data_IF_522236659420
#
_entry.id   IF_522236659420
#
_cell.length_a   1.000
_cell.length_b   1.000
_cell.length_c   1.000
_cell.angle_alpha   90.00
_cell.angle_beta   90.00
_cell.angle_gamma   90.00
#
_symmetry.space_group_name_H-M   'P 1'
#
loop_
_entity.id
_entity.type
_entity.pdbx_description
1 polymer ?
#
# COMPACT_ATOMS: atom_id res chain seq x y z
N UNK A 1 37.39 21.45 -53.11
CA UNK A 1 36.94 22.67 -52.13
C UNK A 1 35.79 21.95 -51.50
N UNK A 2 35.79 22.09 -49.97
CA UNK A 2 35.04 21.60 -49.32
C UNK A 2 33.91 20.21 -49.01
N UNK A 3 34.77 19.73 -48.10
CA UNK A 3 33.57 19.61 -46.79
C UNK A 3 32.29 19.00 -46.96
N UNK A 4 31.72 18.29 -45.50
CA UNK A 4 31.79 17.73 -44.69
C UNK A 4 30.86 17.05 -43.86
N UNK A 5 31.37 15.76 -43.40
CA UNK A 5 30.39 14.99 -42.56
C UNK A 5 28.65 15.34 -42.55
N UNK A 6 28.13 13.60 -42.27
CA UNK A 6 27.13 13.23 -41.25
C UNK A 6 26.85 11.92 -41.42
N UNK A 7 27.42 11.19 -40.37
CA UNK A 7 26.80 10.54 -39.51
C UNK A 7 25.97 8.95 -39.52
N UNK A 8 26.30 8.03 -39.22
CA UNK A 8 26.14 6.35 -38.58
C UNK A 8 24.75 7.16 -38.02
N UNK A 9 23.97 6.37 -38.22
CA UNK A 9 22.80 6.22 -37.02
C UNK A 9 22.44 4.80 -37.20
N UNK A 10 23.22 4.14 -36.41
CA UNK A 10 22.98 2.44 -35.80
C UNK A 10 22.43 2.29 -34.17
N UNK A 11 21.81 1.80 -33.99
CA UNK A 11 21.60 1.39 -32.50
C UNK A 11 20.91 2.62 -31.40
N UNK A 12 20.13 2.60 -31.03
CA UNK A 12 19.05 2.86 -30.04
C UNK A 12 17.78 2.62 -30.16
N UNK A 13 17.57 0.79 -30.11
CA UNK A 13 16.35 0.36 -29.81
C UNK A 13 16.57 -0.65 -28.65
N UNK A 14 17.05 -0.70 -27.49
CA UNK A 14 16.87 -1.11 -26.15
C UNK A 14 16.51 -0.26 -25.32
N UNK A 15 15.73 -0.52 -24.89
CA UNK A 15 14.73 0.21 -24.07
C UNK A 15 13.19 0.07 -23.73
N UNK A 16 12.54 -1.32 -23.93
CA UNK A 16 11.44 -1.51 -23.45
C UNK A 16 12.22 -3.08 -22.87
N UNK A 17 12.84 -3.36 -21.95
CA UNK A 17 12.67 -4.39 -21.28
C UNK A 17 10.95 -3.98 -20.51
N UNK A 18 10.47 -4.42 -20.84
CA UNK A 18 8.76 -5.14 -19.88
C UNK A 18 9.77 -5.92 -19.10
N UNK A 19 10.05 -5.93 -18.34
CA UNK A 19 9.72 -6.84 -17.33
C UNK A 19 8.86 -8.13 -17.20
N UNK A 20 8.88 -8.87 -18.00
CA UNK A 20 7.95 -10.17 -17.96
C UNK A 20 8.10 -10.33 -16.75
N UNK A 21 6.70 -9.90 -15.85
CA UNK A 21 6.64 -10.06 -14.46
C UNK A 21 6.17 -11.85 -14.44
N UNK A 22 6.78 -12.96 -14.94
CA UNK A 22 6.54 -13.88 -14.43
C UNK A 22 6.41 -14.65 -13.20
N UNK A 23 4.69 -14.92 -13.15
CA UNK A 23 3.85 -15.06 -12.14
C UNK A 23 4.75 -16.83 -12.35
N UNK A 24 5.84 -16.98 -11.15
CA UNK A 24 6.15 -18.48 -10.87
C UNK A 24 4.96 -18.89 -10.10
N UNK A 25 4.41 -19.93 -11.05
CA UNK A 25 3.31 -20.81 -10.43
C UNK A 25 4.26 -21.43 -9.53
N UNK A 26 3.50 -22.73 -9.09
CA UNK A 26 3.94 -23.60 -8.04
C UNK A 26 4.29 -24.83 -8.75
N UNK A 27 5.42 -25.81 -8.26
CA UNK A 27 5.99 -26.88 -8.88
C UNK A 27 5.63 -28.06 -8.22
N UNK A 28 4.71 -27.97 -7.27
CA UNK A 28 4.02 -28.92 -6.43
C UNK A 28 2.82 -29.54 -7.29
N UNK A 29 2.99 -30.85 -7.45
CA UNK A 29 1.45 -31.63 -7.93
C UNK A 29 0.50 -32.05 -7.19
N UNK A 30 -0.61 -32.53 -7.47
CA UNK A 30 -1.43 -32.97 -6.96
C UNK A 30 -1.04 -34.46 -6.21
N UNK A 31 -0.11 -35.33 -6.98
CA UNK A 31 -0.09 -36.46 -6.74
C UNK A 31 1.22 -36.33 -5.41
N UNK A 32 1.73 -35.66 -5.86
CA UNK A 32 2.98 -34.87 -4.59
C UNK A 32 2.22 -34.40 -3.30
N UNK A 33 0.74 -33.60 -3.12
CA UNK A 33 0.13 -33.50 -1.97
C UNK A 33 -0.86 -34.69 -1.11
N UNK A 34 -1.23 -35.71 -2.13
CA UNK A 34 -1.82 -37.15 -1.75
C UNK A 34 -0.44 -37.48 -0.99
N UNK A 35 0.74 -38.18 -1.71
CA UNK A 35 1.70 -38.03 -0.91
C UNK A 35 2.08 -38.00 0.73
N UNK A 36 2.25 -36.70 0.84
CA UNK A 36 2.78 -36.07 1.75
C UNK A 36 1.57 -36.27 2.77
N UNK A 37 0.24 -36.23 2.63
CA UNK A 37 -1.08 -36.54 3.03
C UNK A 37 -0.92 -38.01 3.66
N UNK A 38 -0.38 -39.32 2.84
CA UNK A 38 0.08 -40.15 3.22
C UNK A 38 0.77 -40.84 4.25
N UNK A 39 1.99 -39.90 3.81
CA UNK A 39 3.13 -39.90 5.07
C UNK A 39 2.54 -39.93 6.15
N UNK A 40 2.37 -38.16 6.33
CA UNK A 40 1.36 -37.80 7.67
C UNK A 40 0.80 -38.87 7.73
N UNK A 41 0.17 -39.60 7.55
CA UNK A 41 -0.81 -40.39 8.02
C UNK A 41 -0.48 -41.59 8.34
N UNK A 42 0.53 -42.10 8.01
CA UNK A 42 1.53 -42.93 8.37
C UNK A 42 1.94 -42.66 9.70
N UNK A 43 2.50 -41.87 10.26
CA UNK A 43 3.46 -41.24 10.82
C UNK A 43 3.06 -41.02 11.92
N UNK A 44 1.62 -40.63 11.92
CA UNK A 44 0.72 -40.22 13.00
C UNK A 44 -1.17 -40.77 12.61
N UNK A 45 -0.62 -42.47 13.32
CA UNK A 45 -1.88 -43.52 12.99
C UNK A 45 -3.36 -42.94 13.82
N UNK A 46 -3.05 -41.85 14.84
CA UNK A 46 -4.03 -41.69 15.68
C UNK A 46 -5.39 -40.18 14.55
N UNK A 47 -4.78 -40.31 13.58
CA UNK A 47 -5.07 -39.09 12.35
C UNK A 47 -4.76 -38.06 12.41
N UNK A 48 -4.89 -36.99 11.55
CA UNK A 48 -4.36 -35.63 11.47
C UNK A 48 -5.42 -34.55 11.90
N UNK A 49 -4.71 -33.48 12.26
CA UNK A 49 -6.23 -32.84 12.31
C UNK A 49 -6.78 -31.92 11.17
N UNK A 50 -8.18 -31.71 11.47
CA UNK A 50 -9.15 -31.39 10.86
C UNK A 50 -8.79 -30.54 9.45
N UNK A 51 -7.82 -29.53 9.38
CA UNK A 51 -7.10 -28.98 9.27
C UNK A 51 -6.08 -28.92 8.21
N UNK A 52 -5.23 -30.49 8.09
CA UNK A 52 -4.45 -30.68 7.70
C UNK A 52 -3.77 -30.60 5.96
N UNK A 53 -5.07 -30.92 5.47
CA UNK A 53 -5.01 -31.01 4.09
C UNK A 53 -5.09 -29.77 3.58
N UNK A 54 -5.97 -28.71 3.96
CA UNK A 54 -6.22 -26.99 3.66
C UNK A 54 -4.57 -26.84 4.14
N UNK A 55 -4.16 -27.07 5.12
CA UNK A 55 -2.45 -26.95 5.19
C UNK A 55 -1.24 -26.87 4.30
N UNK A 56 -1.70 -28.37 4.06
CA UNK A 56 -0.46 -28.96 2.57
C UNK A 56 -0.88 -28.43 1.68
N UNK A 57 -2.10 -28.13 1.35
CA UNK A 57 -2.32 -27.70 0.02
C UNK A 57 -2.34 -26.36 -0.46
N UNK A 58 -2.46 -25.63 0.61
CA UNK A 58 -1.82 -23.91 0.20
C UNK A 58 -0.28 -23.60 0.53
N UNK A 59 0.04 -24.61 1.59
CA UNK A 59 1.47 -24.32 1.63
C UNK A 59 2.37 -24.94 -0.04
N UNK A 60 1.22 -25.90 -0.33
CA UNK A 60 2.32 -26.47 -1.80
C UNK A 60 1.66 -25.71 -3.27
N UNK A 61 0.77 -24.91 -3.02
CA UNK A 61 0.25 -23.51 -3.91
C UNK A 61 1.15 -22.03 -3.99
N UNK A 62 1.77 -22.47 -2.96
CA UNK A 62 2.89 -20.91 -2.76
C UNK A 62 4.46 -21.34 -2.87
N UNK A 63 4.73 -22.47 -3.04
CA UNK A 63 5.71 -23.26 -3.14
C UNK A 63 6.39 -23.16 -4.59
N UNK A 64 7.99 -22.79 -4.88
CA UNK A 64 8.18 -22.31 -5.85
C UNK A 64 9.20 -23.17 -6.65
N UNK A 65 10.10 -23.28 -7.41
CA UNK A 65 11.12 -24.15 -7.46
C UNK A 65 12.23 -23.51 -7.13
N UNK A 66 12.62 -22.70 -6.54
CA UNK A 66 13.37 -21.98 -5.72
C UNK A 66 13.52 -22.62 -4.38
N UNK A 67 12.34 -22.80 -3.81
CA UNK A 67 11.63 -23.05 -2.57
C UNK A 67 12.13 -24.66 -2.25
N UNK A 68 12.65 -25.58 -3.10
CA UNK A 68 12.90 -27.32 -3.20
C UNK A 68 12.27 -27.68 -4.38
N UNK A 69 12.27 -29.15 -4.64
CA UNK A 69 11.59 -29.63 -5.32
C UNK A 69 10.82 -30.84 -4.57
N UNK A 70 9.46 -31.65 -5.81
CA UNK A 70 8.78 -32.86 -4.74
C UNK A 70 9.30 -32.83 -3.37
N UNK A 71 10.08 -34.22 -3.35
CA UNK A 71 10.75 -34.38 -2.33
C UNK A 71 11.19 -33.81 -1.16
N UNK A 72 11.87 -32.77 -1.55
CA UNK A 72 11.64 -31.50 -0.44
C UNK A 72 10.70 -30.67 0.09
N UNK A 73 9.54 -30.90 -0.38
CA UNK A 73 8.69 -30.44 -0.08
C UNK A 73 7.70 -31.21 0.83
N UNK A 74 8.11 -32.78 0.90
CA UNK A 74 7.24 -33.94 1.63
C UNK A 74 8.01 -33.62 2.52
N UNK A 75 9.43 -33.93 2.93
CA UNK A 75 10.33 -33.82 4.38
C UNK A 75 10.01 -32.45 4.82
N UNK A 76 9.95 -31.49 3.90
CA UNK A 76 9.03 -30.18 4.88
C UNK A 76 7.82 -30.38 5.66
N UNK A 77 6.69 -30.89 5.11
CA UNK A 77 5.49 -31.05 5.63
C UNK A 77 5.75 -31.71 6.81
N UNK A 78 6.48 -33.02 6.36
CA UNK A 78 6.65 -34.15 7.56
C UNK A 78 7.79 -33.60 8.49
N UNK A 79 8.80 -32.87 8.73
CA UNK A 79 9.27 -32.56 9.44
C UNK A 79 8.88 -31.25 10.32
N UNK A 80 7.94 -30.30 9.95
CA UNK A 80 7.70 -29.18 10.12
C UNK A 80 6.01 -28.81 10.36
N UNK A 81 5.67 -30.12 10.54
CA UNK A 81 3.92 -29.81 10.71
C UNK A 81 3.66 -30.73 12.41
N UNK A 82 2.44 -29.93 13.03
CA UNK A 82 2.07 -30.10 14.16
C UNK A 82 1.03 -30.35 14.55
N UNK A 83 1.41 -32.08 14.88
CA UNK A 83 -0.10 -32.90 14.70
C UNK A 83 -0.95 -33.05 15.97
N UNK A 84 -0.73 -32.23 17.27
CA UNK A 84 -1.40 -32.05 18.33
C UNK A 84 -1.84 -30.47 18.99
N UNK A 85 -2.78 -30.13 18.99
CA UNK A 85 -3.15 -29.20 19.69
C UNK A 85 -2.41 -28.28 20.43
N UNK A 86 -1.40 -29.21 21.50
CA UNK A 86 -0.66 -28.65 22.48
C UNK A 86 0.67 -27.91 21.71
N UNK A 87 1.06 -28.49 20.64
CA UNK A 87 1.89 -28.75 19.52
C UNK A 87 1.91 -27.10 18.86
N UNK A 88 0.61 -27.45 18.04
CA UNK A 88 0.37 -25.85 17.56
C UNK A 88 0.12 -24.71 18.24
N UNK A 89 -0.17 -24.57 19.37
CA UNK A 89 -0.22 -23.99 20.43
C UNK A 89 1.09 -23.36 20.62
N UNK A 90 2.14 -23.59 20.82
CA UNK A 90 3.26 -23.71 21.30
C UNK A 90 3.56 -22.53 19.67
N UNK A 91 3.80 -23.49 18.79
CA UNK A 91 4.13 -22.37 17.39
C UNK A 91 3.31 -20.91 16.85
N UNK A 92 2.00 -21.53 17.01
CA UNK A 92 0.91 -20.30 17.39
C UNK A 92 2.08 -18.98 18.22
N UNK A 93 2.08 -19.14 19.45
CA UNK A 93 2.86 -18.17 20.54
C UNK A 93 3.98 -17.58 19.92
N UNK A 94 5.00 -18.44 19.69
CA UNK A 94 6.40 -18.38 19.13
C UNK A 94 6.35 -17.42 17.18
N UNK A 95 5.29 -18.14 17.02
CA UNK A 95 4.89 -16.97 15.42
C UNK A 95 4.12 -15.65 15.86
N UNK A 96 3.17 -15.23 16.44
CA UNK A 96 2.35 -14.42 16.96
C UNK A 96 3.69 -13.35 17.79
N UNK A 97 4.40 -13.71 18.79
CA UNK A 97 5.33 -12.87 19.24
C UNK A 97 6.47 -12.27 18.42
N UNK A 98 6.47 -13.50 17.34
CA UNK A 98 7.64 -13.13 16.36
C UNK A 98 7.55 -11.66 15.12
N UNK A 99 5.93 -12.39 14.74
CA UNK A 99 5.30 -11.43 13.55
C UNK A 99 4.80 -9.77 14.17
N UNK A 100 4.44 -10.20 15.30
CA UNK A 100 4.15 -8.60 16.39
C UNK A 100 5.56 -7.58 16.30
N UNK A 101 6.60 -8.76 16.71
CA UNK A 101 7.95 -7.56 16.46
C UNK A 101 8.12 -7.13 15.36
N UNK A 102 8.31 -8.35 14.63
CA UNK A 102 8.66 -7.38 12.83
C UNK A 102 7.61 -6.17 12.32
N UNK A 103 5.93 -6.60 12.77
CA UNK A 103 5.49 -5.56 11.91
C UNK A 103 5.25 -4.43 12.64
N UNK A 104 5.79 -4.76 13.99
CA UNK A 104 5.24 -3.20 14.69
C UNK A 104 7.03 -2.60 14.86
N UNK A 105 7.86 -3.11 14.73
CA UNK A 105 9.12 -2.35 14.51
C UNK A 105 9.19 -2.10 12.94
N UNK A 106 8.67 -2.46 12.02
CA UNK A 106 8.42 -2.01 10.25
C UNK A 106 7.14 -0.55 10.33
N UNK A 107 6.62 -0.82 10.78
CA UNK A 107 5.60 0.21 11.18
C UNK A 107 6.53 1.75 11.97
N UNK A 108 6.93 1.15 12.93
CA UNK A 108 7.59 2.21 13.93
C UNK A 108 8.68 2.98 12.74
N UNK A 109 9.18 2.11 12.16
CA UNK A 109 10.74 2.75 11.70
C UNK A 109 9.90 3.72 10.64
N UNK A 110 8.37 3.05 9.08
CA UNK A 110 8.14 3.67 8.39
C UNK A 110 7.07 5.28 9.26
N UNK A 111 7.00 5.08 10.41
CA UNK A 111 6.64 6.22 10.97
C UNK A 111 7.47 7.45 11.10
N UNK A 112 8.22 6.76 11.46
CA UNK A 112 9.67 7.92 11.78
C UNK A 112 10.18 8.44 10.38
N UNK A 113 10.22 7.49 9.14
CA UNK A 113 10.66 8.20 8.20
C UNK A 113 9.97 9.10 7.42
N UNK A 114 8.26 8.45 8.01
CA UNK A 114 7.17 9.54 6.83
C UNK A 114 6.66 11.32 8.36
N UNK A 115 7.50 11.28 9.21
CA UNK A 115 7.15 12.53 10.26
C UNK A 115 7.50 13.75 9.47
N UNK A 116 8.78 13.47 8.46
CA UNK A 116 8.97 14.99 8.15
C UNK A 116 8.28 15.58 7.17
N UNK A 117 7.67 14.98 6.43
CA UNK A 117 6.61 15.00 5.48
C UNK A 117 5.26 15.10 5.84
N UNK A 118 4.74 14.59 7.15
CA UNK A 118 3.59 14.60 7.77
C UNK A 118 3.01 15.60 9.09
N UNK A 119 4.23 16.21 9.58
CA UNK A 119 4.49 16.89 10.41
C UNK A 119 4.60 18.56 10.09
N UNK A 120 4.10 19.38 10.49
CA UNK A 120 4.72 20.67 10.18
C UNK A 120 5.64 21.18 11.08
N UNK A 121 7.08 21.66 9.86
CA UNK A 121 8.38 21.59 10.88
C UNK A 121 8.96 22.27 9.69
N UNK A 122 10.66 22.19 9.52
CA UNK A 122 11.28 23.00 8.82
C UNK A 122 11.01 23.02 7.36
N UNK A 123 11.75 23.52 6.31
CA UNK A 123 11.18 23.16 4.61
C UNK A 123 12.28 22.06 4.30
N UNK A 124 10.80 20.93 3.56
CA UNK A 124 11.08 20.22 3.25
C UNK A 124 12.23 19.86 1.94
N UNK A 125 13.28 18.63 1.76
CA UNK A 125 13.78 18.76 1.03
C UNK A 125 13.89 17.50 0.07
N UNK A 126 14.28 16.96 -1.41
CA UNK A 126 13.70 16.47 -1.95
C UNK A 126 14.03 15.01 -1.33
N UNK A 127 14.66 15.01 -0.18
CA UNK A 127 15.16 13.36 0.39
C UNK A 127 14.29 12.99 1.30
N UNK A 128 13.58 13.86 2.25
CA UNK A 128 12.22 13.57 2.85
C UNK A 128 10.98 12.84 2.37
N UNK A 129 10.99 13.25 0.85
CA UNK A 129 10.10 13.02 0.32
C UNK A 129 10.21 11.21 -0.39
N UNK A 130 11.59 11.02 -0.56
CA UNK A 130 12.29 9.79 -1.07
C UNK A 130 12.36 9.08 0.21
N UNK A 131 12.72 9.22 1.56
CA UNK A 131 12.65 8.61 2.66
C UNK A 131 10.91 8.33 3.04
N UNK A 132 9.90 9.01 3.07
CA UNK A 132 8.54 9.17 3.33
C UNK A 132 8.04 7.91 2.55
N UNK A 133 8.54 8.07 0.96
CA UNK A 133 8.13 7.31 0.46
C UNK A 133 8.60 5.53 0.14
N UNK A 134 9.52 5.35 0.73
CA UNK A 134 10.03 3.98 1.32
C UNK A 134 9.33 2.98 2.42
N UNK A 135 9.63 1.57 2.02
CA UNK A 135 8.82 0.84 2.86
C UNK A 135 9.89 -0.14 3.36
N UNK A 136 10.42 -0.10 4.40
CA UNK A 136 10.81 -0.47 5.14
C UNK A 136 11.04 -1.97 4.97
N UNK A 137 9.82 -2.62 5.17
CA UNK A 137 9.24 -3.98 5.07
C UNK A 137 8.77 -4.28 3.84
N UNK A 138 9.05 -3.87 2.42
CA UNK A 138 8.79 -4.62 1.39
C UNK A 138 9.16 -5.57 1.08
N UNK A 139 10.37 -6.31 1.56
CA UNK A 139 10.96 -7.33 1.41
C UNK A 139 10.81 -8.80 2.38
N UNK A 140 10.07 -7.94 3.19
CA UNK A 140 9.72 -8.58 4.20
C UNK A 140 9.37 -10.35 4.83
N UNK A 141 7.98 -9.71 3.39
CA UNK A 141 7.24 -11.46 3.40
C UNK A 141 7.91 -12.33 2.43
N UNK A 142 9.14 -11.96 1.49
CA UNK A 142 9.82 -12.57 0.54
C UNK A 142 11.00 -13.00 1.41
N UNK A 143 11.33 -12.72 1.94
CA UNK A 143 12.51 -13.34 3.00
C UNK A 143 12.07 -14.46 4.01
N UNK A 144 10.51 -14.00 4.71
CA UNK A 144 9.71 -15.12 5.04
C UNK A 144 9.23 -16.37 4.30
N UNK A 145 9.33 -16.09 3.00
CA UNK A 145 9.43 -17.73 2.14
C UNK A 145 10.60 -18.25 1.94
N UNK A 146 12.02 -17.31 1.60
CA UNK A 146 13.10 -17.88 1.55
C UNK A 146 13.44 -18.70 2.84
N UNK A 147 13.35 -18.04 3.54
CA UNK A 147 14.07 -18.73 4.98
C UNK A 147 12.45 -19.86 5.83
N UNK A 148 11.49 -20.04 5.02
CA UNK A 148 10.91 -20.96 5.05
C UNK A 148 9.35 -21.00 6.48
N UNK A 149 9.99 -19.70 6.97
CA UNK A 149 8.56 -19.29 7.93
C UNK A 149 7.07 -19.23 7.91
N UNK A 150 6.63 -18.30 6.90
CA UNK A 150 5.84 -18.42 5.73
C UNK A 150 5.26 -19.72 5.62
N UNK A 151 6.07 -20.46 5.07
CA UNK A 151 5.11 -21.77 4.82
C UNK A 151 5.40 -22.99 6.60
N UNK A 152 6.12 -22.84 7.22
CA UNK A 152 5.46 -23.42 8.66
C UNK A 152 4.12 -22.81 9.22
N UNK A 153 4.28 -21.78 9.01
CA UNK A 153 2.62 -20.73 9.72
C UNK A 153 1.75 -21.83 8.43
N UNK A 154 1.80 -21.26 6.99
CA UNK A 154 0.22 -22.16 6.45
C UNK A 154 0.08 -23.18 6.34
N UNK A 155 1.20 -23.52 6.57
CA UNK A 155 0.92 -25.70 6.73
C UNK A 155 0.18 -25.37 7.98
N UNK A 156 0.90 -24.99 9.37
CA UNK A 156 -0.28 -25.52 10.55
C UNK A 156 -1.26 -24.57 10.82
N UNK A 157 -1.74 -23.34 10.11
CA UNK A 157 -2.64 -22.34 10.60
C UNK A 157 -3.43 -22.36 8.92
N UNK A 158 -3.56 -22.67 8.33
CA UNK A 158 -4.43 -22.42 6.88
C UNK A 158 -5.23 -21.51 6.99
N UNK A 159 -5.14 -20.53 6.00
CA UNK A 159 -6.44 -19.54 5.39
C UNK A 159 -7.58 -20.17 5.38
N UNK A 160 -8.41 -19.38 5.62
CA UNK A 160 -9.99 -19.34 5.54
C UNK A 160 -10.56 -18.59 4.31
N UNK A 161 -11.76 -18.90 3.38
CA UNK A 161 -12.49 -17.73 2.74
C UNK A 161 -13.12 -17.19 2.71
N UNK A 162 -13.87 -15.88 2.87
CA UNK A 162 -14.11 -14.69 3.53
C UNK A 162 -15.62 -15.79 3.68
N UNK A 163 -16.42 -16.77 2.80
CA UNK A 163 -17.56 -17.52 3.17
C UNK A 163 -17.30 -18.80 4.17
N UNK A 164 -16.58 -19.33 4.16
CA UNK A 164 -15.77 -20.04 5.39
C UNK A 164 -15.86 -19.35 6.83
N UNK A 165 -15.29 -18.39 6.61
CA UNK A 165 -15.20 -16.91 7.58
C UNK A 165 -16.63 -16.73 8.64
N UNK A 166 -17.92 -16.36 7.78
CA UNK A 166 -18.96 -15.97 7.71
C UNK A 166 -20.34 -17.05 8.53
N UNK A 167 -19.59 -18.61 7.69
CA UNK A 167 -20.38 -19.82 7.89
C UNK A 167 -19.92 -19.92 9.31
N UNK A 168 -18.29 -20.81 9.32
CA UNK A 168 -17.70 -20.71 10.75
C UNK A 168 -17.28 -20.17 11.93
N UNK A 169 -17.10 -18.89 11.52
CA UNK A 169 -16.53 -18.20 12.67
C UNK A 169 -17.41 -17.48 13.64
N UNK A 170 -18.91 -18.24 13.90
CA UNK A 170 -19.71 -17.85 14.65
C UNK A 170 -19.62 -18.48 15.71
N UNK A 171 -18.96 -19.60 15.24
CA UNK A 171 -18.79 -20.80 16.52
C UNK A 171 -17.57 -20.50 16.85
N UNK A 172 -16.24 -19.59 16.25
CA UNK A 172 -14.82 -19.89 17.08
C UNK A 172 -14.93 -19.07 18.17
N UNK A 173 -14.22 -19.31 19.27
CA UNK A 173 -13.32 -18.79 20.33
C UNK A 173 -12.14 -17.61 19.68
N UNK A 174 -11.45 -17.34 20.78
CA UNK A 174 -10.53 -16.37 20.03
C UNK A 174 -9.52 -16.92 19.96
N UNK A 175 -9.45 -17.90 20.07
CA UNK A 175 -8.08 -19.11 19.61
C UNK A 175 -7.82 -19.23 18.43
N UNK A 176 -9.67 -19.49 18.05
CA UNK A 176 -9.71 -20.10 16.43
C UNK A 176 -9.73 -19.18 15.72
N UNK A 177 -10.41 -17.68 15.87
CA UNK A 177 -10.36 -16.53 15.58
C UNK A 177 -8.62 -15.98 15.37
N UNK A 178 -7.33 -16.30 16.37
CA UNK A 178 -6.14 -16.08 16.26
C UNK A 178 -5.56 -17.06 14.81
N UNK A 179 -5.53 -18.33 15.05
CA UNK A 179 -5.31 -19.36 14.20
C UNK A 179 -5.47 -18.75 12.67
N UNK A 180 -6.93 -18.45 12.46
CA UNK A 180 -7.31 -17.91 11.10
C UNK A 180 -6.55 -16.76 10.24
N UNK A 181 -6.52 -16.17 11.62
CA UNK A 181 -5.91 -14.68 11.00
C UNK A 181 -4.27 -15.01 10.75
N UNK A 182 -3.79 -15.77 11.42
CA UNK A 182 -2.41 -16.45 11.25
C UNK A 182 -1.94 -17.05 9.79
N UNK A 183 -2.80 -17.63 9.28
CA UNK A 183 -3.14 -18.16 7.94
C UNK A 183 -3.12 -17.16 7.01
N UNK A 184 -4.20 -16.16 7.22
CA UNK A 184 -3.95 -15.18 6.30
C UNK A 184 -3.31 -14.22 5.97
N UNK A 185 -1.82 -14.10 6.38
CA UNK A 185 -0.83 -13.54 6.56
C UNK A 185 -0.30 -14.03 5.02
N UNK A 186 -0.42 -15.06 4.81
CA UNK A 186 0.71 -15.91 3.78
C UNK A 186 -0.48 -16.19 2.56
N UNK A 187 -1.38 -15.71 1.99
CA UNK A 187 -2.04 -16.25 1.21
C UNK A 187 -1.64 -15.93 -0.42
N UNK A 188 -0.64 -14.86 -0.57
CA UNK A 188 -0.10 -14.75 -2.13
C UNK A 188 1.72 -14.60 -1.84
N UNK A 189 2.34 -14.40 -3.05
CA UNK A 189 3.75 -14.21 -2.98
C UNK A 189 3.89 -12.78 -3.72
N UNK A 190 4.00 -11.45 -3.26
CA UNK A 190 3.79 -10.28 -4.08
C UNK A 190 5.50 -10.21 -3.85
N UNK A 191 6.34 -9.90 -5.32
CA UNK A 191 7.38 -8.78 -5.23
C UNK A 191 7.63 -8.08 -4.16
N UNK A 192 9.04 -8.10 -3.66
CA UNK A 192 9.39 -6.54 -3.19
C UNK A 192 9.13 -5.67 -4.04
N UNK A 193 9.73 -5.92 -4.75
CA UNK A 193 9.89 -4.54 -5.90
C UNK A 193 8.31 -4.04 -6.12
N UNK A 194 7.25 -4.78 -6.05
CA UNK A 194 6.58 -4.20 -6.46
C UNK A 194 5.23 -3.68 -5.35
N UNK A 195 6.20 -4.11 -3.83
CA UNK A 195 5.12 -3.16 -2.67
C UNK A 195 6.32 -1.92 -2.62
N UNK A 196 7.20 -2.36 -3.28
CA UNK A 196 8.20 -0.82 -3.13
C UNK A 196 7.37 0.34 -4.17
N UNK A 197 7.22 0.29 -5.03
CA UNK A 197 6.58 0.84 -6.22
C UNK A 197 5.14 1.48 -5.60
N UNK A 198 4.18 0.43 -5.21
CA UNK A 198 2.87 0.78 -4.33
C UNK A 198 3.53 2.07 -3.54
N UNK A 199 4.06 1.25 -2.57
CA UNK A 199 4.44 2.44 -1.32
C UNK A 199 4.75 3.91 -1.75
N UNK A 200 5.89 3.62 -2.83
CA UNK A 200 5.99 4.89 -3.70
C UNK A 200 5.28 5.82 -4.63
N UNK A 201 3.79 5.23 -5.12
CA UNK A 201 3.03 5.45 -6.23
C UNK A 201 2.11 6.12 -4.78
N UNK A 202 2.01 5.56 -4.37
CA UNK A 202 0.56 5.90 -2.76
C UNK A 202 1.17 7.31 -2.12
N UNK A 203 2.61 7.12 -1.48
CA UNK A 203 3.60 8.56 -0.86
C UNK A 203 3.46 9.43 -1.98
N UNK A 204 3.66 9.48 -3.40
CA UNK A 204 3.38 10.26 -4.14
C UNK A 204 1.56 11.43 -4.14
N UNK A 205 1.08 10.20 -4.28
CA UNK A 205 -0.49 10.43 -4.42
C UNK A 205 -0.59 11.35 -3.31
N UNK A 206 -0.11 11.05 -1.89
CA UNK A 206 -0.55 11.39 -0.64
C UNK A 206 0.21 12.65 -0.72
N UNK A 207 1.22 13.08 -1.04
CA UNK A 207 2.60 14.09 -0.92
C UNK A 207 1.82 15.44 -2.41
N UNK A 208 0.99 15.08 -2.97
CA UNK A 208 0.13 15.62 -3.85
C UNK A 208 -0.69 16.24 -3.31
N UNK A 209 -1.73 15.46 -2.28
CA UNK A 209 -2.86 15.48 -1.61
C UNK A 209 -2.53 16.31 -0.87
N UNK A 210 -1.19 16.48 -0.05
CA UNK A 210 -0.84 17.49 1.19
C UNK A 210 -0.38 18.50 0.93
N UNK A 211 0.04 18.59 -0.40
CA UNK A 211 0.51 20.03 -0.98
C UNK A 211 -0.19 20.52 -1.85
N UNK A 212 -1.54 20.40 -1.87
CA UNK A 212 -2.43 20.89 -3.07
C UNK A 212 -2.93 22.30 -2.13
N UNK A 213 -2.37 23.30 -2.15
CA UNK A 213 -3.27 24.21 -1.76
C UNK A 213 -3.32 25.63 -2.56
N UNK A 214 -4.87 25.79 -2.20
CA UNK A 214 -5.57 27.36 -2.77
C UNK A 214 -5.05 28.72 -2.18
N UNK A 215 -4.45 29.74 -2.32
CA UNK A 215 -3.88 31.09 -1.80
C UNK A 215 -5.34 31.90 -1.77
N UNK A 216 -6.17 31.44 -0.94
CA UNK A 216 -7.46 31.66 -0.63
C UNK A 216 -7.54 34.04 -0.94
N UNK A 217 -6.74 34.64 -0.42
CA UNK A 217 -6.31 35.68 -0.22
C UNK A 217 -5.90 36.24 -2.16
N UNK A 218 -5.54 35.73 -2.74
CA UNK A 218 -5.52 36.04 -4.22
C UNK A 218 -6.62 35.58 -4.77
N UNK A 219 -8.00 34.99 -4.45
CA UNK A 219 -8.93 35.41 -4.94
C UNK A 219 -9.90 36.55 -5.17
N UNK A 220 -10.78 36.67 -6.47
CA UNK A 220 -10.86 38.06 -6.75
C UNK A 220 -12.59 37.53 -7.17
N UNK A 221 -13.37 38.33 -6.55
CA UNK A 221 -14.74 38.91 -7.15
C UNK A 221 -14.54 38.88 -8.65
N UNK A 222 -16.02 38.84 -9.35
CA UNK A 222 -15.52 39.75 -10.84
C UNK A 222 -15.77 40.93 -11.00
N UNK A 223 -16.17 41.97 -9.61
CA UNK A 223 -15.39 43.56 -9.62
C UNK A 223 -14.81 43.20 -8.97
N UNK A 224 -13.66 42.54 -8.98
CA UNK A 224 -12.24 42.90 -8.31
C UNK A 224 -12.51 42.93 -6.46
N UNK A 225 -13.04 42.37 -5.86
CA UNK A 225 -12.72 42.36 -4.66
C UNK A 225 -12.06 41.46 -4.11
N UNK A 226 -11.41 41.07 -2.50
CA UNK A 226 -11.01 40.37 -2.10
C UNK A 226 -12.08 40.04 -0.77
N UNK A 227 -12.76 38.65 -1.24
CA UNK A 227 -13.60 37.93 0.24
C UNK A 227 -12.87 37.25 1.53
N UNK A 228 -11.60 36.87 1.49
CA UNK A 228 -10.59 36.52 1.91
C UNK A 228 -9.17 37.00 2.98
N UNK A 229 -8.76 36.95 3.89
CA UNK A 229 -7.68 37.71 4.62
C UNK A 229 -6.39 37.76 3.44
N UNK A 230 -5.65 38.39 3.40
CA UNK A 230 -4.39 38.44 3.16
C UNK A 230 -3.46 37.21 3.30
N UNK A 231 -2.69 36.99 2.72
CA UNK A 231 -2.00 35.60 3.27
C UNK A 231 -2.67 33.98 3.32
N UNK A 232 -4.09 33.97 3.41
CA UNK A 232 -5.05 32.84 3.57
C UNK A 232 -4.58 31.72 2.38
N UNK A 233 -4.20 30.69 3.18
CA UNK A 233 -4.04 29.27 2.43
C UNK A 233 -4.19 28.37 2.34
N UNK A 234 -5.22 27.47 1.82
CA UNK A 234 -6.30 26.51 2.04
C UNK A 234 -5.89 25.14 1.70
N UNK A 235 -5.72 24.57 2.32
CA UNK A 235 -5.10 23.07 1.59
C UNK A 235 -6.97 22.60 1.28
N UNK A 236 -6.24 22.20 -0.10
CA UNK A 236 -7.71 21.53 -1.09
C UNK A 236 -8.22 20.50 -0.46
N UNK A 237 -7.83 19.80 -0.10
CA UNK A 237 -8.38 18.10 0.37
C UNK A 237 -9.34 18.56 2.03
N UNK A 238 -8.83 19.53 2.76
CA UNK A 238 -9.72 19.32 3.76
C UNK A 238 -10.02 20.65 4.57
N UNK A 239 -8.77 21.84 4.36
CA UNK A 239 -9.70 23.04 4.56
C UNK A 239 -10.23 23.67 4.01
N UNK A 240 -10.87 23.45 2.83
CA UNK A 240 -11.31 24.45 1.75
C UNK A 240 -13.09 24.17 2.32
N UNK A 241 -13.15 22.65 2.77
CA UNK A 241 -14.44 22.05 3.20
C UNK A 241 -15.02 22.78 4.52
N UNK A 242 -13.42 23.22 5.28
CA UNK A 242 -13.78 23.27 6.87
C UNK A 242 -14.05 24.92 6.92
N UNK A 243 -13.55 25.96 5.77
CA UNK A 243 -14.13 27.07 5.63
C UNK A 243 -15.19 27.59 5.17
N UNK A 244 -15.62 26.69 4.10
CA UNK A 244 -17.22 26.71 4.15
C UNK A 244 -17.93 26.63 5.26
N UNK A 245 -17.77 25.69 6.51
CA UNK A 245 -18.32 25.61 7.32
C UNK A 245 -18.14 26.61 8.62
N UNK A 246 -17.22 27.14 8.38
CA UNK A 246 -16.90 28.08 9.18
C UNK A 246 -17.75 29.53 8.79
N UNK A 247 -18.12 29.67 7.30
CA UNK A 247 -18.72 30.59 7.10
C UNK A 247 -20.56 30.60 6.99
N UNK A 248 -20.92 29.16 7.64
CA UNK A 248 -22.07 29.02 8.52
C UNK A 248 -22.82 29.78 9.46
N UNK A 249 -21.69 30.48 9.83
CA UNK A 249 -21.77 31.70 11.15
C UNK A 249 -22.29 32.83 10.71
N UNK A 250 -23.12 33.99 11.36
CA UNK A 250 -23.18 34.88 11.08
C UNK A 250 -22.18 36.35 10.39
N UNK A 251 -21.33 35.41 10.02
CA UNK A 251 -20.28 36.40 9.49
C UNK A 251 -20.68 37.82 7.98
N UNK A 252 -19.57 38.53 7.76
CA UNK A 252 -19.23 39.28 6.74
C UNK A 252 -19.49 38.54 5.39
N UNK A 253 -20.35 38.70 4.32
CA UNK A 253 -19.99 38.34 2.91
C UNK A 253 -20.21 36.64 3.24
N UNK A 254 -20.90 35.86 4.09
CA UNK A 254 -20.64 34.57 4.40
C UNK A 254 -21.39 33.47 3.12
N UNK A 255 -22.18 33.96 2.49
CA UNK A 255 -23.15 33.06 1.47
C UNK A 255 -22.01 33.51 0.43
N UNK A 256 -21.62 34.50 0.11
CA UNK A 256 -20.46 34.89 -0.92
C UNK A 256 -19.57 34.05 -1.05
N UNK A 257 -18.88 33.92 0.23
CA UNK A 257 -17.00 32.87 0.35
C UNK A 257 -17.51 31.79 -0.41
N UNK A 258 -19.02 31.30 0.80
CA UNK A 258 -19.17 29.56 0.64
C UNK A 258 -19.21 29.42 -1.16
N UNK A 259 -19.83 30.56 -1.53
CA UNK A 259 -20.21 29.77 -3.22
C UNK A 259 -18.89 30.26 -3.81
N UNK A 260 -17.97 31.38 -3.71
CA UNK A 260 -16.55 31.62 -4.18
C UNK A 260 -15.78 30.25 -3.93
N UNK A 261 -15.80 29.26 -2.46
CA UNK A 261 -14.89 28.24 -2.44
C UNK A 261 -15.71 27.13 -3.03
N UNK A 262 -17.20 26.70 -3.35
CA UNK A 262 -17.90 25.85 -3.94
C UNK A 262 -17.10 26.38 -5.58
N UNK A 263 -17.22 26.90 -5.80
CA UNK A 263 -16.30 27.36 -7.51
C UNK A 263 -15.47 26.71 -7.58
N UNK A 264 -14.36 27.67 -6.78
CA UNK A 264 -12.89 26.81 -6.91
C UNK A 264 -13.01 24.90 -6.52
N UNK A 265 -13.87 24.85 -5.52
CA UNK A 265 -14.18 23.22 -5.81
C UNK A 265 -14.36 22.52 -7.06
N UNK A 266 -15.63 23.57 -7.73
CA UNK A 266 -15.87 22.83 -9.16
C UNK A 266 -14.61 23.01 -10.05
N UNK A 267 -13.91 23.41 -10.14
CA UNK A 267 -12.76 23.72 -10.92
C UNK A 267 -11.55 22.67 -10.70
N UNK A 268 -11.14 22.34 -9.42
CA UNK A 268 -10.54 21.41 -9.27
C UNK A 268 -11.37 19.98 -9.26
N UNK A 269 -12.58 19.94 -9.07
CA UNK A 269 -13.32 18.41 -9.41
C UNK A 269 -13.02 18.06 -10.97
N UNK A 270 -13.44 19.10 -11.73
CA UNK A 270 -13.32 19.19 -13.08
C UNK A 270 -12.30 19.44 -13.97
N UNK A 271 -11.32 19.33 -13.27
CA UNK A 271 -9.77 19.62 -13.58
C UNK A 271 -10.28 21.03 -14.71
N UNK A 272 -10.53 21.87 -14.57
CA UNK A 272 -10.47 23.32 -15.05
C UNK A 272 -9.96 24.15 -14.50
N UNK A 273 -9.09 24.08 -13.28
CA UNK A 273 -8.56 25.30 -12.94
C UNK A 273 -7.17 24.88 -13.20
N UNK A 274 -6.82 26.72 -13.63
CA UNK A 274 -5.57 26.67 -13.64
C UNK A 274 -4.12 26.73 -12.77
N UNK A 275 -3.55 25.49 -13.47
CA UNK A 275 -2.32 24.76 -13.04
C UNK A 275 -1.04 26.40 -12.02
N UNK A 276 -1.16 27.49 -12.42
CA UNK A 276 -0.49 28.53 -12.25
C UNK A 276 -1.11 29.10 -10.78
N UNK A 277 -2.24 29.02 -10.26
CA UNK A 277 -2.91 29.35 -8.70
C UNK A 277 -2.87 27.99 -7.62
N UNK A 278 -2.16 27.11 -8.29
CA UNK A 278 -2.14 25.93 -7.01
C UNK A 278 -0.86 26.57 -6.66
N UNK A 279 -0.39 26.64 -5.21
CA UNK A 279 0.53 26.78 -4.25
C UNK A 279 1.45 28.59 -4.61
N UNK A 280 0.84 28.67 -5.44
CA UNK A 280 1.35 30.03 -5.65
C UNK A 280 0.64 31.53 -5.59
N UNK A 281 1.59 32.51 -4.69
CA UNK A 281 0.56 33.67 -4.66
C UNK A 281 0.82 34.69 -5.50
N UNK A 282 1.78 34.50 -6.63
CA UNK A 282 1.86 35.61 -7.68
C UNK A 282 0.89 35.65 -8.74
N UNK A 283 0.12 35.34 -8.37
CA UNK A 283 -1.62 34.90 -9.59
C UNK A 283 -2.46 35.09 -8.58
N UNK A 284 -3.45 36.12 -9.36
CA UNK A 284 -4.89 36.93 -8.72
C UNK A 284 -5.87 35.69 -9.36
N UNK A 285 -6.84 34.79 -9.33
CA UNK A 285 -7.63 34.53 -9.84
C UNK A 285 -9.40 34.81 -9.87
N UNK A 286 -9.84 34.83 -10.91
CA UNK A 286 -11.64 34.85 -10.47
C UNK A 286 -12.46 33.65 -11.21
N UNK A 287 -12.38 32.97 -9.61
CA UNK A 287 -12.74 31.80 -10.00
C UNK A 287 -14.51 31.48 -11.29
N UNK A 288 -15.25 32.09 -11.00
CA UNK A 288 -16.28 32.42 -11.63
C UNK A 288 -16.54 32.65 -13.29
N UNK A 289 -15.19 33.58 -13.49
CA UNK A 289 -14.64 33.23 -15.03
C UNK A 289 -13.86 32.55 -15.43
N UNK A 290 -12.97 32.18 -14.40
CA UNK A 290 -12.04 31.14 -14.70
C UNK A 290 -10.53 32.00 -15.23
N UNK A 291 -10.81 33.38 -15.39
CA UNK A 291 -9.81 34.52 -15.58
C UNK A 291 -8.76 34.55 -14.29
N UNK A 292 -7.24 34.52 -15.05
CA UNK A 292 -5.62 34.51 -13.83
C UNK A 292 -5.11 35.97 -14.44
N UNK A 293 -4.91 36.73 -13.36
CA UNK A 293 -4.27 37.35 -13.65
C UNK A 293 -2.77 37.70 -12.72
N UNK A 294 -1.62 38.22 -13.90
CA UNK A 294 -0.41 38.16 -13.11
C UNK A 294 0.16 39.87 -13.06
N UNK A 295 0.35 40.60 -11.77
CA UNK A 295 0.97 41.69 -11.22
C UNK A 295 -0.15 42.82 -12.13
N UNK A 296 -1.03 42.48 -12.48
CA UNK A 296 -2.76 42.60 -13.22
C UNK A 296 -2.89 42.74 -14.14
N UNK A 297 -2.11 42.23 -15.50
CA UNK A 297 -2.28 42.13 -16.97
C UNK A 297 -2.88 40.46 -16.81
#
# INVERSE_FOLDING_TARGET
MKKTILFMVLAVLQGCITSETKTEMSNITEQTVETTLARLGEEYPEGLLPTAENGIRQAAGLWRASDGNAPGFIDFCVENYCATEAAREVLYEKLSGAFENMYGTSNQLSVELKKPAHLEGGTLLPVDYILGNYDPSAHMMEDLFVNKVAFICVLNFPNYSLSQKDSLGRNWDRKQWAYARMGDLFTHRTPAELNQEMSQALGNADNYIASYNIVMGNLLTEDGRRLFPEGMVLLSHWNLRDEIKSNYANVPDALEKQKMIHKVMEHIVYQTIPKCVINNPEYDWKPYSNTVYKDGE
#
